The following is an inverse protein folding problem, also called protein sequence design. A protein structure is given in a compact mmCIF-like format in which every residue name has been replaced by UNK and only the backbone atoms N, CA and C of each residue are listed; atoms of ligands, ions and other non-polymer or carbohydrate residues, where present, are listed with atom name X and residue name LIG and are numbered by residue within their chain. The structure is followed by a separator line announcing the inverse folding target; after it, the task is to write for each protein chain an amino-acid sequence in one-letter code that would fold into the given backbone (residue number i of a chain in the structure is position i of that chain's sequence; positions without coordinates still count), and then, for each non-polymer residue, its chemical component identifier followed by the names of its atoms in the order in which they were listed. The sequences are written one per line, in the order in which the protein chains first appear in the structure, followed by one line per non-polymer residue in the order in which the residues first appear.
data_IF_991137125614
#
_entry.id   IF_991137125614
#
_cell.length_a   1.000
_cell.length_b   1.000
_cell.length_c   1.000
_cell.angle_alpha   90.00
_cell.angle_beta   90.00
_cell.angle_gamma   90.00
#
_symmetry.space_group_name_H-M   'P 1'
#
loop_
_entity.id
_entity.type
_entity.pdbx_description
1 polymer ?
#
# COMPACT_ATOMS: atom_id res chain seq x y z
N UNK A 1 3.21 -13.70 -8.51
CA UNK A 1 2.72 -13.42 -7.44
C UNK A 1 2.75 -12.38 -6.43
N UNK A 2 4.28 -12.14 -6.50
CA UNK A 2 4.28 -10.17 -5.76
C UNK A 2 3.52 -9.47 -6.25
N UNK A 3 3.81 -9.19 -7.51
CA UNK A 3 3.25 -8.02 -8.47
C UNK A 3 1.68 -7.93 -7.92
N UNK A 4 1.21 -8.89 -8.10
CA UNK A 4 -0.68 -8.89 -7.84
C UNK A 4 0.03 -8.47 -5.86
N UNK A 5 0.13 -8.88 -5.60
CA UNK A 5 0.34 -8.48 -4.20
C UNK A 5 0.32 -6.55 -4.07
N UNK A 6 1.70 -6.21 -4.93
CA UNK A 6 1.67 -4.87 -5.37
C UNK A 6 0.64 -3.96 -5.84
N UNK A 7 0.21 -4.80 -6.75
CA UNK A 7 -1.06 -4.28 -7.55
C UNK A 7 -2.61 -4.19 -6.01
N UNK A 8 -2.99 -4.61 -5.23
CA UNK A 8 -3.46 -5.07 -4.84
C UNK A 8 -3.57 -4.01 -3.55
N UNK A 9 -2.24 -3.62 -3.05
CA UNK A 9 -1.73 -2.39 -2.24
C UNK A 9 -2.19 -1.32 -2.78
N UNK A 10 -1.88 -0.67 -3.77
CA UNK A 10 -1.88 -0.12 -4.85
C UNK A 10 -3.67 0.46 -4.98
N UNK A 11 -4.39 -0.33 -4.91
CA UNK A 11 -5.26 -0.80 -4.95
C UNK A 11 -5.91 -0.25 -3.61
N UNK A 12 -5.90 -0.93 -2.54
CA UNK A 12 -6.12 -0.29 -1.24
C UNK A 12 -6.04 1.09 -0.99
N UNK A 13 -4.58 1.59 -1.50
CA UNK A 13 -4.29 2.96 -0.98
C UNK A 13 -5.07 4.09 -1.71
N UNK A 14 -5.87 3.85 -3.21
CA UNK A 14 -6.41 4.17 -3.67
C UNK A 14 -8.00 4.75 -2.97
N UNK A 15 -8.12 3.46 -2.81
CA UNK A 15 -9.59 2.87 -2.32
C UNK A 15 -10.39 3.84 -1.08
N UNK A 16 -8.98 3.40 -0.36
CA UNK A 16 -8.70 4.24 1.29
C UNK A 16 -9.16 6.00 0.56
N UNK A 17 -8.37 6.49 -0.06
CA UNK A 17 -8.24 7.94 -0.63
C UNK A 17 -9.31 8.32 -1.35
N UNK A 18 -10.77 7.62 -1.55
CA UNK A 18 -11.68 7.66 -1.81
C UNK A 18 -12.46 7.77 -0.84
N UNK A 19 -12.10 7.57 0.46
CA UNK A 19 -13.14 7.03 1.48
C UNK A 19 -12.74 8.04 2.05
N UNK A 20 -11.28 8.85 2.21
CA UNK A 20 -11.70 9.56 3.03
C UNK A 20 -12.56 11.20 2.51
N UNK A 21 -13.08 11.20 1.47
CA UNK A 21 -13.98 12.28 1.66
C UNK A 21 -15.16 11.78 1.90
N UNK A 22 -15.71 10.92 2.26
CA UNK A 22 -16.90 10.79 3.31
C UNK A 22 -17.55 11.29 4.42
N UNK A 23 -18.52 12.20 4.83
CA UNK A 23 -18.97 12.71 5.58
C UNK A 23 -18.87 12.08 7.11
N UNK A 24 -18.78 10.52 7.21
CA UNK A 24 -18.12 9.51 8.60
C UNK A 24 -16.79 9.75 9.29
N UNK A 25 -16.99 10.34 10.30
CA UNK A 25 -15.74 10.15 11.23
C UNK A 25 -15.29 8.71 10.86
N UNK A 26 -16.31 7.49 11.24
CA UNK A 26 -15.69 6.06 11.27
C UNK A 26 -15.16 5.75 10.12
N UNK A 27 -15.36 6.60 8.82
CA UNK A 27 -15.16 6.25 7.26
C UNK A 27 -13.87 7.10 7.51
N UNK A 28 -14.14 8.04 8.01
CA UNK A 28 -12.59 8.62 7.52
C UNK A 28 -11.48 7.54 8.58
N UNK A 29 -11.82 7.37 9.64
CA UNK A 29 -10.50 6.20 10.21
C UNK A 29 -10.33 5.06 9.70
N UNK A 30 -11.26 4.25 8.89
CA UNK A 30 -10.92 2.97 8.30
C UNK A 30 -10.45 3.87 7.05
N UNK A 31 -10.71 5.10 6.09
CA UNK A 31 -9.68 5.15 5.07
C UNK A 31 -8.44 5.40 5.40
N UNK A 32 -8.01 6.16 6.86
CA UNK A 32 -6.29 6.55 6.94
C UNK A 32 -5.99 4.95 7.50
N UNK A 33 -6.85 4.16 8.21
CA UNK A 33 -6.14 2.71 8.33
C UNK A 33 -6.19 2.02 7.29
N UNK A 34 -6.74 1.83 6.43
CA UNK A 34 -6.85 1.32 5.03
C UNK A 34 -5.27 1.77 4.26
N UNK A 35 -5.23 2.88 4.30
CA UNK A 35 -4.03 3.83 3.37
C UNK A 35 -2.60 3.62 3.93
N UNK A 36 -2.94 3.29 5.54
CA UNK A 36 -1.51 3.23 6.09
C UNK A 36 -1.19 1.97 5.65
N UNK A 37 -1.86 0.55 6.03
CA UNK A 37 -1.67 -0.52 5.39
C UNK A 37 -1.76 -0.87 4.06
N UNK A 38 -1.96 0.00 3.35
CA UNK A 38 -1.76 -0.18 1.83
C UNK A 38 -0.09 0.13 1.33
N UNK A 39 0.31 1.47 2.75
CA UNK A 39 1.72 1.96 2.23
C UNK A 39 2.64 1.29 3.23
N UNK A 40 2.52 0.77 3.99
CA UNK A 40 3.19 0.04 4.74
C UNK A 40 3.62 -1.45 4.41
N UNK A 41 2.52 -2.13 3.45
CA UNK A 41 2.91 -3.22 2.65
C UNK A 41 4.20 -3.07 1.54
N UNK A 42 3.58 -1.84 0.94
CA UNK A 42 4.39 -1.53 -0.53
C UNK A 42 6.23 -1.42 -0.06
N UNK A 43 5.90 -0.57 1.23
CA UNK A 43 7.37 -0.52 1.73
C UNK A 43 8.24 -1.45 2.30
N UNK A 44 7.23 -2.24 2.87
CA UNK A 44 7.58 -3.74 3.31
C UNK A 44 8.00 -4.83 1.70
N UNK A 45 7.19 -4.99 0.82
CA UNK A 45 7.85 -5.48 -0.49
C UNK A 45 8.93 -4.38 -1.01
N UNK A 46 9.33 -3.06 -1.03
CA UNK A 46 9.99 -2.38 -1.37
C UNK A 46 11.44 -3.26 -1.05
N UNK A 47 11.24 -3.34 0.66
CA UNK A 47 12.50 -4.20 1.78
C UNK A 47 13.11 -5.34 1.17
N UNK A 48 11.87 -6.28 1.02
CA UNK A 48 11.73 -7.36 0.78
C UNK A 48 12.26 -8.03 -0.92
N UNK A 49 11.59 -7.09 -1.04
CA UNK A 49 11.85 -7.32 -3.17
C UNK A 49 13.20 -6.68 -3.52
N UNK A 50 13.76 -6.16 -2.61
CA UNK A 50 14.76 -5.14 -2.86
C UNK A 50 15.94 -6.21 -3.58
N UNK A 51 16.46 -5.64 -5.24
CA UNK A 51 16.97 -6.91 -5.86
C UNK A 51 18.57 -6.83 -4.93
N UNK A 52 19.38 -7.94 -4.67
CA UNK A 52 20.51 -7.83 -4.57
C UNK A 52 21.33 -7.06 -5.58
N UNK A 53 21.94 -5.96 -5.37
CA UNK A 53 22.38 -5.40 -6.18
C UNK A 53 23.49 -6.24 -6.86
N UNK A 54 23.22 -6.62 -8.37
CA UNK A 54 23.88 -7.23 -9.43
C UNK A 54 25.32 -6.75 -9.20
N UNK A 55 26.33 -6.96 -8.46
CA UNK A 55 27.68 -6.78 -8.20
C UNK A 55 28.25 -7.73 -9.44
N UNK A 56 28.13 -7.63 -10.89
CA UNK A 56 28.98 -8.45 -11.53
C UNK A 56 29.79 -7.37 -12.61
N UNK A 57 30.99 -6.47 -12.48
CA UNK A 57 31.97 -7.16 -12.86
C UNK A 57 32.28 -7.25 -14.63
#
# INVERSE_FOLDING_TARGET
MRKYLAITSVFCIIAGFGMIHSPSVLMERISIGLMGFGCGYLIYLLIVTRPKKKADN
#
